data_IF_385568518031
#
_entry.id   IF_385568518031
#
_cell.length_a   1.000
_cell.length_b   1.000
_cell.length_c   1.000
_cell.angle_alpha   90.00
_cell.angle_beta   90.00
_cell.angle_gamma   90.00
#
_symmetry.space_group_name_H-M   'P 1'
#
loop_
_entity.id
_entity.type
_entity.pdbx_description
1 polymer ?
#
# COMPACT_ATOMS: atom_id res chain seq x y z
N UNK A 1 -8.11 -42.23 -46.50
CA UNK A 1 -8.41 -41.74 -45.25
C UNK A 1 -7.35 -40.89 -45.37
N UNK A 2 -7.76 -39.46 -45.29
CA UNK A 2 -6.61 -38.34 -45.33
C UNK A 2 -6.96 -37.87 -43.87
N UNK A 3 -5.71 -38.10 -42.59
CA UNK A 3 -5.76 -37.30 -41.90
C UNK A 3 -5.58 -35.87 -41.82
N UNK A 4 -6.52 -34.52 -41.61
CA UNK A 4 -6.79 -33.47 -41.73
C UNK A 4 -6.05 -32.87 -40.51
N UNK A 5 -4.93 -32.71 -39.96
CA UNK A 5 -4.48 -32.74 -38.77
C UNK A 5 -4.49 -30.98 -38.84
N UNK A 6 -5.18 -30.00 -38.05
CA UNK A 6 -5.50 -28.71 -37.93
C UNK A 6 -4.49 -28.29 -37.34
N UNK A 7 -3.37 -27.04 -38.21
CA UNK A 7 -2.00 -26.24 -37.68
C UNK A 7 -2.55 -25.84 -36.10
N UNK A 8 -1.59 -26.12 -35.87
CA UNK A 8 -1.36 -25.70 -33.91
C UNK A 8 -1.03 -24.02 -34.29
N UNK A 9 -1.66 -23.42 -34.01
CA UNK A 9 -1.50 -21.60 -33.72
C UNK A 9 -0.51 -21.92 -32.67
N UNK A 10 0.73 -21.50 -33.01
CA UNK A 10 1.91 -21.03 -32.65
C UNK A 10 1.68 -20.08 -31.64
N UNK A 11 0.84 -20.02 -30.16
CA UNK A 11 1.09 -18.71 -29.23
C UNK A 11 2.40 -17.79 -30.01
N UNK A 12 2.07 -16.33 -30.04
CA UNK A 12 3.11 -15.82 -29.70
C UNK A 12 3.62 -15.74 -28.50
N UNK A 13 5.28 -15.75 -28.53
CA UNK A 13 5.52 -15.93 -27.71
C UNK A 13 5.12 -14.65 -25.93
N UNK A 14 4.74 -14.77 -25.26
CA UNK A 14 4.77 -13.88 -24.38
C UNK A 14 5.88 -13.37 -24.10
N UNK A 15 5.76 -11.62 -24.50
CA UNK A 15 7.18 -10.47 -24.11
C UNK A 15 7.72 -11.21 -22.86
N UNK A 16 8.47 -11.68 -22.67
CA UNK A 16 9.50 -11.85 -21.62
C UNK A 16 9.14 -10.54 -20.83
N UNK A 17 8.78 -10.99 -19.48
CA UNK A 17 8.76 -9.55 -18.58
C UNK A 17 10.04 -9.86 -18.22
N UNK A 18 11.09 -9.06 -17.55
CA UNK A 18 12.12 -8.72 -16.84
C UNK A 18 11.83 -9.56 -15.82
N UNK A 19 12.65 -10.56 -15.35
CA UNK A 19 12.36 -11.59 -14.38
C UNK A 19 11.98 -10.71 -12.41
N UNK A 20 12.73 -9.98 -12.90
CA UNK A 20 13.02 -8.85 -11.66
C UNK A 20 11.50 -7.38 -11.48
N UNK A 21 10.22 -7.88 -12.33
CA UNK A 21 9.35 -7.05 -12.64
C UNK A 21 7.84 -7.51 -12.11
N UNK A 22 7.51 -6.91 -10.82
CA UNK A 22 6.41 -8.13 -10.24
C UNK A 22 5.38 -7.14 -11.25
N UNK A 23 4.25 -8.43 -11.54
CA UNK A 23 2.98 -8.28 -12.00
C UNK A 23 2.13 -7.40 -11.12
N UNK A 24 1.93 -6.22 -11.49
CA UNK A 24 1.18 -4.79 -11.10
C UNK A 24 -0.23 -4.46 -11.76
N UNK A 25 -1.26 -4.23 -10.65
CA UNK A 25 -2.31 -3.89 -11.03
C UNK A 25 -3.09 -3.72 -10.44
N UNK A 26 -4.49 -2.73 -11.10
CA UNK A 26 -5.89 -1.96 -10.04
C UNK A 26 -6.17 -3.44 -9.77
N UNK A 27 -6.57 -3.26 -8.04
CA UNK A 27 -8.11 -4.19 -8.24
C UNK A 27 -9.12 -4.07 -8.64
N UNK A 28 -9.98 -5.55 -9.72
CA UNK A 28 -10.34 -5.66 -10.85
C UNK A 28 -10.78 -6.72 -11.30
N UNK A 29 -11.93 -6.68 -12.24
CA UNK A 29 -12.20 -7.80 -13.04
C UNK A 29 -12.90 -8.48 -12.12
N UNK A 30 -13.53 -9.61 -12.23
CA UNK A 30 -14.73 -10.38 -11.59
C UNK A 30 -13.96 -10.83 -10.02
N UNK A 31 -13.21 -10.85 -10.08
CA UNK A 31 -12.16 -11.08 -8.66
C UNK A 31 -11.95 -10.05 -7.91
N UNK A 32 -11.79 -9.07 -8.19
CA UNK A 32 -11.75 -7.65 -7.97
C UNK A 32 -13.01 -6.92 -7.22
N UNK A 33 -14.69 -7.24 -8.23
CA UNK A 33 -15.91 -7.25 -7.77
C UNK A 33 -16.48 -8.18 -6.82
N UNK A 34 -16.03 -9.46 -6.45
CA UNK A 34 -16.08 -10.64 -5.57
C UNK A 34 -15.36 -10.26 -4.16
N UNK A 35 -14.59 -9.40 -4.22
CA UNK A 35 -14.02 -9.40 -2.80
C UNK A 35 -14.24 -7.65 -2.48
N UNK A 36 -14.73 -6.88 -3.49
CA UNK A 36 -15.12 -5.81 -2.88
C UNK A 36 -16.51 -6.45 -2.24
N UNK A 37 -17.67 -6.73 -3.04
CA UNK A 37 -18.52 -6.95 -2.53
C UNK A 37 -18.46 -7.75 -0.98
N UNK A 38 -17.69 -8.66 -0.81
CA UNK A 38 -17.54 -9.88 0.66
C UNK A 38 -16.80 -8.70 1.66
N UNK A 39 -15.76 -7.67 1.09
CA UNK A 39 -15.90 -6.54 2.30
C UNK A 39 -17.08 -6.10 2.79
N UNK A 40 -18.22 -5.31 1.81
CA UNK A 40 -19.39 -4.49 1.85
C UNK A 40 -20.24 -5.69 3.09
N UNK A 41 -20.60 -6.71 2.44
CA UNK A 41 -20.96 -7.97 3.35
C UNK A 41 -20.46 -8.17 4.69
N UNK A 42 -18.78 -7.85 4.95
CA UNK A 42 -18.29 -8.35 6.48
C UNK A 42 -18.41 -7.12 7.13
N UNK A 43 -18.48 -5.76 6.58
CA UNK A 43 -18.21 -5.32 7.32
C UNK A 43 -19.72 -4.23 7.11
N UNK A 44 -20.99 -4.93 6.95
CA UNK A 44 -22.06 -4.02 6.81
C UNK A 44 -22.65 -3.45 8.18
N UNK A 45 -22.94 -1.84 8.13
CA UNK A 45 -23.20 -1.35 9.67
C UNK A 45 -21.95 -0.73 10.11
N UNK A 46 -20.60 -0.75 9.58
CA UNK A 46 -19.58 0.14 9.91
C UNK A 46 -19.31 1.29 8.76
N UNK A 47 -20.10 2.24 9.05
CA UNK A 47 -20.62 3.65 8.08
C UNK A 47 -19.59 4.01 8.30
N UNK A 48 -18.12 4.16 9.24
CA UNK A 48 -17.04 4.87 9.15
C UNK A 48 -16.03 4.78 7.96
N UNK A 49 -16.28 3.34 7.32
CA UNK A 49 -15.44 2.56 6.41
C UNK A 49 -16.23 2.64 4.99
N UNK A 50 -15.75 3.33 3.89
CA UNK A 50 -16.37 3.66 2.79
C UNK A 50 -15.45 2.40 2.14
N UNK A 51 -16.26 1.82 1.47
CA UNK A 51 -16.16 0.76 0.82
C UNK A 51 -15.94 1.10 -0.60
N UNK A 52 -15.41 0.51 -1.70
CA UNK A 52 -15.00 0.65 -3.29
C UNK A 52 -16.51 0.27 -3.82
N UNK A 53 -16.68 1.27 -4.84
CA UNK A 53 -17.80 1.05 -6.11
C UNK A 53 -17.13 0.30 -7.47
N UNK A 54 -17.65 -0.66 -7.69
CA UNK A 54 -16.73 -1.17 -9.40
C UNK A 54 -17.91 -0.85 -10.38
N UNK A 55 -16.97 -0.08 -10.89
CA UNK A 55 -17.61 0.56 -12.42
C UNK A 55 -16.36 0.62 -13.36
N UNK A 56 -16.43 0.22 -14.46
CA UNK A 56 -15.94 -0.25 -16.15
C UNK A 56 -14.50 -1.23 -15.34
N UNK A 57 -14.77 -2.17 -14.85
CA UNK A 57 -13.80 -3.37 -14.64
C UNK A 57 -13.10 -3.33 -13.51
N UNK A 58 -12.59 -1.86 -12.90
CA UNK A 58 -12.21 -1.66 -11.32
C UNK A 58 -13.15 -1.27 -10.46
N UNK A 59 -12.29 -1.46 -9.18
CA UNK A 59 -12.94 -0.87 -8.04
C UNK A 59 -12.69 0.15 -7.71
N UNK A 60 -13.03 1.11 -7.61
CA UNK A 60 -12.69 2.76 -7.38
C UNK A 60 -13.14 3.16 -5.79
N UNK A 61 -11.81 2.55 -5.45
CA UNK A 61 -11.61 3.09 -3.94
C UNK A 61 -10.14 2.88 -3.47
N UNK A 62 -9.85 4.05 -2.53
CA UNK A 62 -8.19 4.14 -1.28
C UNK A 62 -8.84 4.29 -0.60
N UNK A 63 -8.28 3.93 0.52
CA UNK A 63 -8.45 4.09 2.35
C UNK A 63 -7.97 3.10 3.01
N UNK A 64 -6.82 3.58 3.97
CA UNK A 64 -6.28 2.43 4.62
C UNK A 64 -7.01 1.07 5.14
N UNK A 65 -8.18 1.50 5.83
CA UNK A 65 -9.10 0.50 5.94
C UNK A 65 -9.42 -0.62 4.84
N UNK A 66 -9.74 0.10 3.93
CA UNK A 66 -10.58 -0.52 2.91
C UNK A 66 -9.06 -1.95 2.14
N UNK A 67 -7.76 -0.77 1.68
CA UNK A 67 -7.14 -1.66 1.45
C UNK A 67 -6.28 -2.89 2.40
N UNK A 68 -6.04 -2.57 3.58
CA UNK A 68 -5.83 -3.80 4.83
C UNK A 68 -7.21 -5.06 4.68
N UNK A 69 -8.25 -4.88 4.70
CA UNK A 69 -9.28 -5.64 4.40
C UNK A 69 -9.55 -6.20 2.65
N UNK A 70 -9.08 -5.66 1.88
CA UNK A 70 -8.49 -6.37 0.58
C UNK A 70 -7.45 -7.05 0.75
N UNK A 71 -6.31 -6.84 1.66
CA UNK A 71 -5.02 -7.73 1.74
C UNK A 71 -5.83 -8.99 2.17
N UNK A 72 -6.74 -9.18 3.23
CA UNK A 72 -6.62 -9.96 3.78
C UNK A 72 -7.66 -11.49 2.78
N UNK A 73 -8.19 -10.64 1.80
CA UNK A 73 -9.15 -11.88 0.76
C UNK A 73 -8.55 -12.33 -0.43
N UNK A 74 -6.73 -11.41 -0.58
CA UNK A 74 -6.42 -12.15 -1.52
C UNK A 74 -5.57 -13.53 -1.38
N UNK A 75 -5.25 -13.69 -2.80
CA UNK A 75 -4.44 -15.39 -2.78
C UNK A 75 -3.09 -15.02 -2.37
N UNK A 76 -2.65 -16.43 -2.36
CA UNK A 76 -0.92 -16.24 -1.36
C UNK A 76 0.04 -16.00 -2.93
N UNK A 77 0.61 -15.30 -2.20
CA UNK A 77 1.73 -14.61 -3.80
C UNK A 77 1.15 -13.23 -3.99
N UNK A 78 -0.01 -12.56 -3.52
CA UNK A 78 -0.78 -11.41 -3.97
C UNK A 78 -0.60 -10.69 -2.93
N UNK A 79 -0.35 -8.89 -2.53
CA UNK A 79 -0.27 -8.61 -1.95
C UNK A 79 -0.88 -6.86 -2.21
N UNK A 80 -1.40 -5.70 -1.24
CA UNK A 80 -1.76 -4.41 -1.72
C UNK A 80 -0.26 -3.89 -2.26
N UNK A 81 0.26 -3.64 -3.04
CA UNK A 81 1.15 -2.53 -3.44
C UNK A 81 1.72 -1.42 -2.28
N UNK A 82 3.08 -1.65 -2.44
CA UNK A 82 3.98 -1.04 -0.90
C UNK A 82 4.51 0.70 -2.17
N UNK A 83 4.85 1.36 -1.34
CA UNK A 83 5.19 2.96 -1.42
C UNK A 83 6.42 2.53 -2.92
N UNK A 84 7.03 1.58 -2.38
CA UNK A 84 8.35 1.18 -3.27
C UNK A 84 7.66 0.60 -3.94
N UNK A 85 6.69 -0.59 -4.83
CA UNK A 85 5.95 -0.99 -5.61
C UNK A 85 5.56 -0.23 -6.34
N UNK A 86 5.15 0.90 -5.94
CA UNK A 86 4.63 2.04 -6.96
C UNK A 86 5.38 2.66 -7.48
N UNK A 87 6.52 3.36 -7.17
CA UNK A 87 7.59 3.62 -7.77
C UNK A 87 8.36 2.86 -8.60
N UNK A 88 8.38 1.54 -8.09
CA UNK A 88 9.27 0.88 -9.32
C UNK A 88 8.53 0.79 -10.85
N UNK A 89 6.72 0.85 -10.57
CA UNK A 89 5.77 0.51 -11.66
C UNK A 89 6.27 1.72 -12.46
N UNK A 90 6.03 3.51 -11.74
CA UNK A 90 5.68 4.51 -12.18
C UNK A 90 7.68 4.78 -13.70
N UNK A 91 8.69 4.19 -12.28
CA UNK A 91 10.26 4.31 -13.41
C UNK A 91 10.26 3.57 -14.41
N UNK A 92 9.46 2.38 -14.13
CA UNK A 92 9.04 1.27 -15.41
C UNK A 92 8.46 1.42 -16.76
N UNK A 93 7.19 2.96 -16.42
CA UNK A 93 5.91 2.57 -17.03
C UNK A 93 5.06 1.69 -17.39
N UNK A 94 4.83 0.77 -16.75
CA UNK A 94 4.45 -0.16 -16.37
C UNK A 94 2.79 0.27 -15.99
N UNK A 95 2.58 1.09 -15.40
CA UNK A 95 1.13 1.87 -14.45
C UNK A 95 1.25 2.96 -14.70
N UNK A 96 0.54 3.70 -15.14
CA UNK A 96 0.15 4.97 -15.44
C UNK A 96 -1.20 4.85 -13.90
N UNK A 97 -0.36 6.34 -13.00
CA UNK A 97 -1.16 6.57 -11.39
C UNK A 97 -1.30 8.22 -11.75
N UNK A 98 -1.28 8.54 -13.01
CA UNK A 98 -1.56 9.96 -12.76
C UNK A 98 -3.43 9.80 -12.32
N UNK A 99 -3.90 10.88 -11.95
CA UNK A 99 -4.88 11.45 -11.89
C UNK A 99 -5.66 10.63 -10.75
N UNK A 100 -5.43 9.69 -10.48
CA UNK A 100 -5.57 8.83 -9.24
C UNK A 100 -4.88 8.63 -7.76
N UNK A 101 -5.04 8.20 -6.97
CA UNK A 101 -4.63 7.85 -5.44
C UNK A 101 -4.88 6.66 -4.83
N UNK A 102 -3.46 6.09 -4.53
CA UNK A 102 -3.04 4.75 -3.62
C UNK A 102 -2.38 4.54 -2.36
N UNK A 103 -3.43 4.32 -1.18
CA UNK A 103 -2.98 3.99 0.06
C UNK A 103 -1.58 2.90 0.01
N UNK A 104 -1.03 3.39 0.50
CA UNK A 104 0.17 2.73 0.41
C UNK A 104 0.78 1.77 1.97
N UNK A 105 0.62 2.73 2.31
CA UNK A 105 1.14 2.92 4.15
C UNK A 105 0.00 4.22 5.08
N UNK A 106 0.37 3.40 6.45
CA UNK A 106 0.25 4.03 7.54
C UNK A 106 1.60 4.70 8.34
N UNK A 107 1.74 6.08 8.42
CA UNK A 107 3.11 6.94 9.32
C UNK A 107 2.31 7.32 10.75
N UNK A 108 3.25 6.69 11.50
CA UNK A 108 2.96 6.65 13.15
C UNK A 108 3.81 7.73 13.11
N UNK A 109 4.14 8.93 14.24
CA UNK A 109 4.83 10.02 14.28
C UNK A 109 4.56 9.85 15.95
N UNK A 110 3.68 10.10 16.51
CA UNK A 110 3.61 10.50 17.99
C UNK A 110 1.96 9.53 18.21
N UNK A 111 2.03 9.78 19.77
CA UNK A 111 0.30 9.04 20.51
C UNK A 111 -0.80 9.94 19.77
N UNK A 112 -0.52 11.04 19.76
CA UNK A 112 -1.40 12.38 19.35
C UNK A 112 -2.19 12.29 18.18
N UNK A 113 -2.95 13.74 18.56
CA UNK A 113 -3.86 13.98 17.12
C UNK A 113 -3.02 14.57 16.18
N UNK A 114 -3.13 13.58 14.82
CA UNK A 114 -5.21 13.16 14.45
C UNK A 114 -4.53 11.79 15.13
N UNK A 115 -6.05 10.80 14.87
CA UNK A 115 -5.71 9.59 15.37
C UNK A 115 -5.38 9.26 16.40
N UNK A 116 -5.47 10.29 17.79
CA UNK A 116 -4.59 9.83 19.19
C UNK A 116 -5.00 8.29 19.68
N UNK A 117 -6.11 7.39 19.08
CA UNK A 117 -6.62 6.24 19.96
C UNK A 117 -5.96 4.96 19.14
N UNK A 118 -6.05 5.18 17.76
CA UNK A 118 -5.36 4.73 17.01
C UNK A 118 -4.00 4.45 16.38
N UNK A 119 -3.30 5.68 16.62
CA UNK A 119 -2.40 6.27 17.17
C UNK A 119 -1.22 5.45 18.09
N UNK A 120 -2.22 5.84 19.69
CA UNK A 120 -1.46 4.82 20.43
C UNK A 120 -1.63 3.40 20.64
N UNK A 121 -2.50 2.91 19.68
CA UNK A 121 -2.58 1.57 19.64
C UNK A 121 -1.57 0.67 19.17
N UNK A 122 -1.36 1.30 17.75
CA UNK A 122 -0.25 1.16 17.05
C UNK A 122 0.92 1.29 17.95
N UNK A 123 1.40 2.00 18.23
CA UNK A 123 2.42 2.91 19.01
C UNK A 123 2.86 1.38 20.42
N UNK A 124 1.67 1.22 21.25
CA UNK A 124 2.10 0.35 22.15
C UNK A 124 2.74 -0.99 21.23
N UNK A 125 2.03 -1.49 20.30
CA UNK A 125 2.42 -2.69 19.35
C UNK A 125 3.72 -2.44 17.95
N UNK A 126 3.83 -1.35 18.35
CA UNK A 126 5.04 -1.18 17.50
C UNK A 126 6.14 -1.10 18.63
N UNK A 127 6.47 -0.52 19.70
CA UNK A 127 7.32 -0.45 20.86
C UNK A 127 7.44 -1.99 21.32
N UNK A 128 6.45 -2.64 21.36
CA UNK A 128 6.17 -4.36 21.88
C UNK A 128 7.98 -4.76 20.44
N UNK A 129 7.94 -4.53 19.50
CA UNK A 129 8.62 -5.21 18.24
C UNK A 129 9.63 -4.56 18.02
N UNK A 130 9.82 -3.01 18.40
CA UNK A 130 10.85 -2.15 18.09
C UNK A 130 12.42 -2.51 18.93
N UNK A 131 13.63 -2.68 17.96
CA UNK A 131 14.51 -2.31 18.59
C UNK A 131 14.45 -0.64 19.02
N UNK A 132 14.75 -0.74 20.07
CA UNK A 132 15.06 0.91 20.80
C UNK A 132 15.96 2.40 19.71
N UNK A 133 16.56 1.44 18.40
CA UNK A 133 17.16 2.46 17.61
C UNK A 133 16.30 2.51 16.38
N UNK A 134 15.06 2.13 16.55
CA UNK A 134 14.14 2.96 15.38
C UNK A 134 13.67 4.27 15.82
N UNK A 135 13.58 5.25 14.93
CA UNK A 135 13.77 6.91 14.78
C UNK A 135 12.21 6.67 14.40
N UNK A 136 11.16 7.66 15.08
CA UNK A 136 9.93 7.81 14.65
C UNK A 136 10.04 9.34 13.52
N UNK A 137 9.38 9.69 12.70
CA UNK A 137 8.18 8.62 12.49
C UNK A 137 8.53 7.51 11.64
N UNK A 138 7.66 6.42 11.92
CA UNK A 138 7.91 5.20 10.97
C UNK A 138 6.37 5.02 10.15
N UNK A 139 7.27 4.81 9.06
CA UNK A 139 6.19 4.02 7.68
C UNK A 139 5.72 2.51 8.04
N UNK A 140 4.58 1.83 8.12
CA UNK A 140 3.75 0.69 7.77
C UNK A 140 2.99 0.95 6.71
N UNK A 141 3.81 -0.28 6.02
CA UNK A 141 2.90 -0.64 4.73
C UNK A 141 1.48 -1.36 5.33
N UNK A 142 1.02 -1.33 3.82
CA UNK A 142 -0.54 -1.98 4.46
C UNK A 142 -0.90 -3.36 4.30
N UNK A 143 0.20 -4.08 3.53
CA UNK A 143 0.08 -5.19 3.61
C UNK A 143 0.39 -6.34 4.79
N UNK A 144 0.96 -5.33 5.55
CA UNK A 144 1.42 -5.70 6.76
C UNK A 144 0.43 -5.78 8.11
N UNK A 145 -0.93 -5.29 7.71
CA UNK A 145 -1.47 -4.89 8.95
C UNK A 145 -2.77 -5.68 8.69
N UNK A 146 -3.51 -5.67 10.03
CA UNK A 146 -5.06 -6.74 10.23
C UNK A 146 -5.86 -5.35 10.39
N UNK A 147 -7.08 -6.35 10.11
CA UNK A 147 -8.24 -5.26 10.92
C UNK A 147 -8.99 -6.22 11.81
N UNK A 148 -9.42 -5.35 13.14
CA UNK A 148 -10.49 -5.90 13.78
C UNK A 148 -11.21 -4.78 14.20
N UNK A 149 -12.20 -5.35 14.49
CA UNK A 149 -13.74 -4.81 15.15
C UNK A 149 -13.17 -4.04 16.39
N UNK A 150 -13.64 -2.82 16.66
CA UNK A 150 -12.90 -2.07 18.07
C UNK A 150 -14.23 -1.19 18.32
N UNK A 151 -14.98 -1.40 19.28
CA UNK A 151 -16.27 -1.15 19.72
C UNK A 151 -15.60 1.24 19.95
N UNK A 152 -14.47 0.95 20.60
CA UNK A 152 -13.77 2.38 21.62
C UNK A 152 -12.77 3.02 20.32
N UNK A 153 -12.54 2.39 18.52
CA UNK A 153 -12.27 3.35 18.24
C UNK A 153 -13.51 4.41 17.49
N UNK A 154 -12.98 5.59 17.02
CA UNK A 154 -13.79 6.42 16.11
C UNK A 154 -14.74 5.59 14.84
N UNK A 155 -13.90 4.81 14.14
CA UNK A 155 -14.20 4.10 13.17
C UNK A 155 -14.89 2.75 13.46
N UNK A 156 -14.88 2.22 14.30
CA UNK A 156 -15.27 0.98 14.64
C UNK A 156 -14.20 -0.32 14.31
N UNK A 157 -13.20 0.67 14.32
CA UNK A 157 -11.91 -0.88 13.49
C UNK A 157 -10.66 -0.10 14.12
N UNK A 158 -9.98 -1.04 14.25
CA UNK A 158 -8.49 -0.74 14.55
C UNK A 158 -7.67 -1.77 13.86
N UNK A 159 -6.19 -1.11 13.50
CA UNK A 159 -5.60 -1.84 12.86
C UNK A 159 -4.50 -2.59 13.93
N UNK A 160 -4.07 -3.69 13.52
CA UNK A 160 -3.03 -4.56 14.35
C UNK A 160 -2.22 -4.81 13.51
N UNK A 161 -0.68 -4.83 14.06
CA UNK A 161 0.14 -5.50 13.41
C UNK A 161 0.39 -7.29 13.03
N UNK A 162 0.48 -7.16 11.18
CA UNK A 162 0.58 -8.86 11.68
C UNK A 162 1.45 -9.75 11.24
N UNK A 163 1.90 -10.41 11.58
CA UNK A 163 3.33 -11.20 11.94
C UNK A 163 4.54 -10.95 10.87
N UNK A 164 3.58 -10.94 9.64
CA UNK A 164 5.07 -10.07 9.05
C UNK A 164 4.99 -8.50 8.43
N UNK A 165 4.51 -7.64 9.69
CA UNK A 165 4.59 -6.54 9.29
C UNK A 165 6.00 -5.60 9.47
N UNK A 166 5.97 -4.76 8.15
CA UNK A 166 7.22 -4.22 8.46
C UNK A 166 6.74 -2.85 9.16
N UNK A 167 8.00 -2.12 10.29
CA UNK A 167 8.05 -1.03 10.84
C UNK A 167 9.68 -0.88 9.79
N UNK A 168 9.01 0.58 9.08
CA UNK A 168 10.42 1.42 8.69
C UNK A 168 10.41 2.60 8.68
N UNK A 169 11.58 2.95 9.70
CA UNK A 169 12.17 4.45 10.13
C UNK A 169 12.13 5.06 9.20
N UNK A 170 11.51 6.13 9.27
CA UNK A 170 11.11 7.33 7.55
C UNK A 170 11.38 8.84 8.11
N UNK A 171 12.47 9.25 8.58
CA UNK A 171 12.40 10.84 9.17
C UNK A 171 11.80 11.34 7.84
N UNK A 172 12.40 11.30 7.26
CA UNK A 172 12.26 12.52 6.03
C UNK A 172 10.30 12.79 6.18
N UNK A 173 9.85 12.12 6.50
CA UNK A 173 7.97 12.18 6.70
C UNK A 173 7.87 13.39 7.68
N UNK A 174 9.15 13.87 8.79
CA UNK A 174 9.00 15.18 9.34
C UNK A 174 9.35 16.33 9.10
N UNK A 175 10.45 16.04 7.78
CA UNK A 175 10.81 17.77 7.48
C UNK A 175 9.90 18.43 7.09
N UNK A 176 8.91 18.45 7.24
CA UNK A 176 7.90 19.75 6.10
C UNK A 176 7.92 19.14 5.02
N UNK A 177 6.90 20.67 4.37
CA UNK A 177 6.43 19.68 2.85
C UNK A 177 7.48 20.44 2.04
N UNK A 178 7.76 20.04 0.77
CA UNK A 178 9.08 19.99 0.07
C UNK A 178 9.00 19.77 -1.15
N UNK A 179 9.54 19.82 -2.55
CA UNK A 179 9.88 19.25 -3.49
C UNK A 179 10.99 17.96 -3.31
N UNK A 180 10.46 17.03 -4.55
CA UNK A 180 11.57 16.21 -4.55
C UNK A 180 11.79 15.42 -5.80
N UNK A 181 13.57 14.94 -6.33
CA UNK A 181 13.38 14.80 -7.57
C UNK A 181 12.93 13.25 -7.78
N UNK A 182 11.47 12.75 -9.10
CA UNK A 182 11.75 11.34 -9.07
C UNK A 182 12.60 10.27 -9.47
N UNK A 183 13.69 11.39 -9.83
CA UNK A 183 15.30 10.15 -9.86
C UNK A 183 15.87 10.15 -8.23
N UNK A 184 15.45 10.74 -7.37
CA UNK A 184 15.58 10.40 -6.24
C UNK A 184 15.18 10.21 -5.21
N UNK A 185 14.72 8.40 -5.50
CA UNK A 185 13.88 8.34 -4.10
C UNK A 185 14.76 7.16 -4.28
N UNK A 186 14.58 6.36 -2.83
CA UNK A 186 14.92 5.35 -1.89
C UNK A 186 14.31 4.24 -2.25
N UNK A 187 14.53 3.48 -3.29
CA UNK A 187 13.97 1.87 -3.87
C UNK A 187 13.74 1.24 -3.18
N UNK A 188 14.27 1.05 -1.97
CA UNK A 188 13.75 0.06 -1.02
C UNK A 188 12.56 0.13 -0.29
N UNK A 189 12.07 1.53 0.49
CA UNK A 189 11.40 2.55 0.84
C UNK A 189 10.29 2.94 0.00
N UNK A 190 10.18 3.70 -0.99
CA UNK A 190 9.58 4.45 -1.94
C UNK A 190 9.47 6.12 -1.64
N UNK A 191 10.62 6.26 -1.04
CA UNK A 191 10.57 7.74 -0.39
C UNK A 191 11.34 8.40 -0.97
N UNK A 192 11.43 9.84 -0.90
CA UNK A 192 12.62 10.44 -1.41
C UNK A 192 13.99 10.03 -0.48
N UNK A 193 14.72 10.44 -0.74
CA UNK A 193 16.11 10.88 -0.17
C UNK A 193 16.39 11.86 0.63
N UNK A 194 16.25 13.35 -0.07
CA UNK A 194 16.19 14.29 0.13
C UNK A 194 15.02 15.31 -0.25
N UNK A 195 14.78 16.26 0.68
CA UNK A 195 13.94 17.46 -0.11
C UNK A 195 14.70 18.24 -1.08
N UNK A 196 14.00 18.75 -1.96
CA UNK A 196 15.20 20.35 -2.46
C UNK A 196 14.40 20.55 -4.10
N UNK A 197 14.84 20.69 -4.60
CA UNK A 197 14.49 21.34 -6.03
C UNK A 197 14.42 19.78 -7.03
N UNK A 198 12.70 19.52 -7.25
CA UNK A 198 12.10 18.35 -8.29
C UNK A 198 11.07 18.26 -8.65
N UNK A 199 10.44 17.77 -9.38
CA UNK A 199 9.19 17.41 -10.25
C UNK A 199 7.73 16.80 -9.17
N UNK A 200 7.70 16.99 -8.27
CA UNK A 200 7.02 16.23 -7.61
C UNK A 200 7.38 16.69 -5.86
N UNK A 201 5.85 16.51 -4.98
CA UNK A 201 5.86 17.20 -3.70
C UNK A 201 5.82 16.29 -2.56
N UNK A 202 6.36 16.21 -1.43
CA UNK A 202 5.79 15.47 -0.45
C UNK A 202 5.15 16.44 0.54
N UNK A 203 3.89 16.31 1.10
CA UNK A 203 3.22 16.75 2.37
C UNK A 203 3.32 15.96 3.15
N UNK A 204 3.88 16.31 4.26
CA UNK A 204 3.89 15.74 5.42
C UNK A 204 2.89 16.65 6.61
N UNK A 205 3.19 16.59 7.57
CA UNK A 205 2.79 16.96 8.91
C UNK A 205 3.69 16.46 10.23
N UNK A 206 3.67 16.74 11.40
CA UNK A 206 4.16 16.54 12.62
C UNK A 206 3.80 15.40 13.87
N UNK A 207 2.29 15.13 13.85
CA UNK A 207 2.21 14.37 14.82
C UNK A 207 0.80 13.69 14.47
N UNK A 208 0.83 12.85 15.48
CA UNK A 208 -0.84 11.44 14.85
C UNK A 208 -0.26 10.82 14.24
N UNK A 209 -1.61 10.18 13.81
CA UNK A 209 -1.49 8.44 12.63
C UNK A 209 -1.90 9.31 11.40
N UNK A 210 -1.44 9.11 10.42
CA UNK A 210 -1.88 9.42 9.03
C UNK A 210 -1.51 8.46 7.85
N UNK A 211 -2.17 8.80 6.91
CA UNK A 211 -2.28 7.79 5.71
C UNK A 211 -1.13 8.18 4.97
N UNK A 212 -0.58 7.32 3.91
CA UNK A 212 0.55 7.51 2.64
C UNK A 212 0.06 7.02 1.91
N UNK A 213 0.00 8.20 0.79
CA UNK A 213 -0.60 7.88 -0.19
C UNK A 213 0.12 8.22 -1.53
N UNK A 214 0.21 7.89 -2.59
CA UNK A 214 0.61 8.38 -3.89
C UNK A 214 -0.60 9.32 -4.38
N UNK A 215 -0.52 10.38 -4.54
CA UNK A 215 -2.00 11.19 -5.10
C UNK A 215 -1.43 12.30 -6.48
N UNK A 216 -2.54 12.30 -7.26
CA UNK A 216 -2.80 13.03 -8.12
C UNK A 216 -1.49 13.11 -9.38
N UNK A 217 -0.86 14.07 -9.26
CA UNK A 217 0.24 14.33 -10.10
C UNK A 217 1.52 13.57 -9.80
N UNK A 218 1.17 12.40 -8.82
CA UNK A 218 2.44 11.17 -8.76
C UNK A 218 3.10 12.47 -6.84
N UNK A 219 2.73 13.26 -6.76
CA UNK A 219 3.29 13.49 -5.44
C UNK A 219 2.70 12.43 -4.19
N UNK A 220 3.58 12.98 -2.82
CA UNK A 220 3.10 11.78 -1.98
C UNK A 220 2.88 12.68 -0.84
N UNK A 221 1.40 12.24 -0.55
CA UNK A 221 0.87 12.76 0.38
C UNK A 221 0.77 12.36 1.54
N UNK A 222 1.71 12.53 3.08
CA UNK A 222 1.25 11.62 4.43
C UNK A 222 0.89 12.70 5.45
N UNK A 223 0.22 13.38 4.70
CA UNK A 223 -0.74 14.62 5.86
C UNK A 223 -1.65 14.68 6.17
N UNK A 224 -2.40 13.44 5.37
CA UNK A 224 -4.05 13.62 5.23
C UNK A 224 -4.19 12.29 6.48
N UNK A 225 -4.98 13.07 7.55
CA UNK A 225 -5.94 12.50 8.37
C UNK A 225 -7.02 10.95 8.21
N UNK A 226 -7.36 11.07 6.92
CA UNK A 226 -8.87 10.47 7.13
C UNK A 226 -8.53 8.96 6.55
N UNK A 227 -8.57 8.41 7.15
CA UNK A 227 -8.12 7.07 7.51
C UNK A 227 -9.31 5.97 6.64
N UNK A 228 -10.58 6.49 6.88
CA UNK A 228 -11.72 5.84 6.16
C UNK A 228 -12.34 5.82 4.99
N UNK A 229 -12.07 7.18 4.71
CA UNK A 229 -12.71 8.03 3.31
C UNK A 229 -12.00 7.50 2.21
N UNK A 230 -12.99 7.10 1.35
CA UNK A 230 -12.48 7.17 -0.46
C UNK A 230 -13.28 8.49 -1.72
N UNK A 231 -12.61 8.63 -2.08
CA UNK A 231 -12.76 9.19 -3.36
C UNK A 231 -12.90 8.34 -4.72
N UNK A 232 -13.59 8.60 -5.78
CA UNK A 232 -13.89 8.15 -7.06
C UNK A 232 -12.60 7.78 -7.87
N UNK A 233 -11.84 8.65 -7.68
CA UNK A 233 -10.43 8.33 -7.87
C UNK A 233 -9.56 7.47 -7.41
N UNK A 234 -9.84 7.01 -6.42
CA UNK A 234 -8.85 6.00 -5.52
C UNK A 234 -8.54 4.49 -6.03
N UNK A 235 -7.79 4.05 -6.19
CA UNK A 235 -7.01 2.85 -6.24
C UNK A 235 -6.49 1.90 -5.10
N UNK A 236 -6.75 1.31 -5.55
CA UNK A 236 -5.96 -0.45 -5.08
C UNK A 236 -4.95 -0.96 -5.73
N UNK A 237 -3.81 -0.88 -5.69
CA UNK A 237 -3.04 -1.77 -6.57
C UNK A 237 -2.25 -3.16 -5.82
N UNK A 238 -2.66 -3.95 -6.94
CA UNK A 238 -1.87 -5.19 -6.10
C UNK A 238 -0.58 -5.50 -6.99
N UNK A 239 0.04 -6.33 -6.34
CA UNK A 239 1.59 -6.73 -6.61
C UNK A 239 1.73 -8.47 -6.43
N UNK A 240 1.94 -9.08 -7.77
CA UNK A 240 2.19 -10.33 -7.81
C UNK A 240 3.24 -10.23 -7.89
N UNK A 241 4.29 -11.89 -7.61
CA UNK A 241 5.28 -12.17 -7.35
C UNK A 241 6.24 -12.30 -6.02
N UNK A 242 7.77 -12.81 -5.71
CA UNK A 242 8.13 -12.99 -4.69
C UNK A 242 8.21 -11.39 -4.09
N UNK A 243 7.81 -11.15 -2.91
CA UNK A 243 8.15 -10.10 -2.26
C UNK A 243 10.00 -10.48 -1.84
N UNK A 244 10.69 -9.62 -2.45
CA UNK A 244 12.20 -9.36 -2.65
C UNK A 244 12.81 -10.47 -1.47
N UNK A 245 13.31 -11.66 -1.98
CA UNK A 245 14.09 -12.41 -1.50
C UNK A 245 14.18 -12.18 0.08
N UNK A 246 14.00 -12.68 1.23
CA UNK A 246 15.22 -12.55 1.95
C UNK A 246 16.47 -13.01 1.77
N UNK A 247 17.30 -11.98 1.70
CA UNK A 247 18.68 -11.93 1.88
C UNK A 247 19.09 -13.04 2.80
N UNK A 248 19.26 -14.74 2.89
CA UNK A 248 19.43 -15.75 3.53
C UNK A 248 20.67 -14.97 4.66
N UNK A 249 20.37 -14.59 5.26
CA UNK A 249 21.86 -14.76 6.12
C UNK A 249 22.18 -16.06 6.96
N UNK A 250 23.08 -16.38 6.48
CA UNK A 250 24.04 -17.57 6.74
C UNK A 250 24.28 -17.88 7.74
N UNK A 251 23.34 -19.00 8.68
CA UNK A 251 23.92 -19.02 10.02
C UNK A 251 25.02 -19.95 9.54
N UNK A 252 26.25 -19.84 9.18
CA UNK A 252 27.24 -20.55 9.39
C UNK A 252 27.21 -21.27 10.85
N UNK A 253 26.78 -22.82 10.68
CA UNK A 253 26.84 -23.94 11.56
C UNK A 253 28.63 -24.23 11.81
N UNK A 254 28.92 -23.83 12.78
CA UNK A 254 30.04 -24.23 13.18
C UNK A 254 30.38 -26.02 14.09
#
# INVERSE_FOLDING_TARGET
MTNNSLPVNKAKPLVEVPQNVPLIGSLGGEQGKEINDAIKKDFAGISALQVGNYSEGIVKASNPFYAVAVQKRLQEGVRVASQADLEKALKWGVLDLRGTYEDTGLVLRTEGEPNSYLASNLMIQAKARLDKKVKMPVMIPLYGLELAKDQNSPYGLSFKLGDNAEIISAPILNKGDGNFSSRNINAKIGLPKKLGNGDRTLYTRQGGLSRLCLYGYLNLLSSNEYLANSGGDGRVVLVSGEATSRENSGVKRK
#
